data_IF_617968311384
#
_entry.id   IF_617968311384
#
_cell.length_a   1.000
_cell.length_b   1.000
_cell.length_c   1.000
_cell.angle_alpha   90.00
_cell.angle_beta   90.00
_cell.angle_gamma   90.00
#
_symmetry.space_group_name_H-M   'P 1'
#
loop_
_entity.id
_entity.type
_entity.pdbx_description
1 polymer ?
#
# COMPACT_ATOMS: atom_id res chain seq x y z
N UNK A 1 -8.72 4.27 18.14
CA UNK A 1 -9.34 5.64 18.16
C UNK A 1 -8.28 6.45 18.99
N UNK A 2 -9.07 6.46 20.41
CA UNK A 2 -8.16 7.31 21.28
C UNK A 2 -6.72 7.65 21.26
N UNK A 3 -6.48 6.47 21.11
CA UNK A 3 -4.14 6.96 21.01
C UNK A 3 -4.00 7.45 19.71
N UNK A 4 -4.79 7.54 18.80
CA UNK A 4 -4.17 8.30 17.27
C UNK A 4 -5.17 9.54 17.38
N UNK A 5 -6.12 9.99 18.04
CA UNK A 5 -7.70 10.74 17.60
C UNK A 5 -8.16 10.41 16.47
N UNK A 6 -8.46 9.04 16.14
CA UNK A 6 -9.22 8.79 15.30
C UNK A 6 -10.70 8.50 14.94
N UNK A 7 -11.46 9.06 14.61
CA UNK A 7 -13.03 9.10 14.27
C UNK A 7 -13.41 7.39 14.28
N UNK A 8 -12.95 6.39 13.53
CA UNK A 8 -13.28 5.08 13.23
C UNK A 8 -12.02 4.17 13.00
N UNK A 9 -12.17 3.15 13.67
CA UNK A 9 -10.27 2.03 13.73
C UNK A 9 -11.44 0.77 13.30
N UNK A 10 -10.84 -0.12 12.08
CA UNK A 10 -11.07 -1.69 12.03
C UNK A 10 -9.88 -2.10 12.34
N UNK A 11 -10.31 -3.21 13.53
CA UNK A 11 -9.20 -4.17 14.11
C UNK A 11 -9.58 -5.70 14.22
N UNK A 12 -10.20 -5.62 12.86
CA UNK A 12 -9.88 -7.06 12.17
C UNK A 12 -9.01 -7.72 11.54
N UNK A 13 -8.43 -6.67 10.46
CA UNK A 13 -7.58 -7.50 9.70
C UNK A 13 -6.04 -8.15 10.91
N UNK A 14 -5.71 -9.40 10.35
CA UNK A 14 -4.83 -10.31 11.08
C UNK A 14 -3.33 -10.06 10.86
N UNK A 15 -3.22 -9.12 9.94
CA UNK A 15 -2.07 -8.80 9.63
C UNK A 15 -1.89 -7.86 9.09
N UNK A 16 -0.70 -6.80 8.67
CA UNK A 16 -0.60 -5.69 8.01
C UNK A 16 -0.77 -5.45 6.14
N UNK A 17 -0.14 -6.41 6.36
CA UNK A 17 -0.68 -6.74 4.38
C UNK A 17 -1.75 -7.19 3.80
N UNK A 18 -3.24 -7.86 5.18
CA UNK A 18 -4.33 -7.68 4.98
C UNK A 18 -4.92 -6.72 5.27
N UNK A 19 -4.60 -5.57 6.27
CA UNK A 19 -4.62 -4.14 6.33
C UNK A 19 -5.07 -3.71 5.03
N UNK A 20 -3.73 -3.31 4.60
CA UNK A 20 -3.38 -2.99 2.89
C UNK A 20 -4.57 -3.36 1.98
N UNK A 21 -4.40 -4.89 2.08
CA UNK A 21 -5.23 -5.77 0.82
C UNK A 21 -6.80 -5.41 1.07
N UNK A 22 -7.55 -5.01 2.17
CA UNK A 22 -8.63 -4.77 2.77
C UNK A 22 -8.80 -3.17 2.42
N UNK A 23 -8.01 -2.06 2.71
CA UNK A 23 -8.26 -0.86 2.01
C UNK A 23 -8.25 -0.74 0.86
N UNK A 24 -7.39 -1.32 -0.30
CA UNK A 24 -7.46 -1.01 -1.52
C UNK A 24 -9.02 -1.85 -2.09
N UNK A 25 -9.50 -3.35 -1.97
CA UNK A 25 -10.19 -3.75 -1.95
C UNK A 25 -11.77 -2.85 -1.63
N UNK A 26 -11.47 -2.35 -1.01
CA UNK A 26 -13.16 -1.31 -0.40
C UNK A 26 -12.94 -0.16 -1.28
N UNK A 27 -11.71 0.53 -1.87
CA UNK A 27 -11.65 1.42 -2.32
C UNK A 27 -11.69 1.33 -4.00
N UNK A 28 -10.60 0.78 -4.14
CA UNK A 28 -10.49 0.49 -5.61
C UNK A 28 -11.07 -0.64 -6.24
N UNK A 29 -11.62 -0.24 -7.58
CA UNK A 29 -11.66 -1.31 -8.45
C UNK A 29 -10.04 -2.32 -9.34
N UNK A 30 -10.43 -3.28 -9.93
CA UNK A 30 -9.15 -4.38 -10.09
C UNK A 30 -8.33 -3.20 -11.75
N UNK A 31 -6.85 -3.42 -12.37
CA UNK A 31 -7.01 -1.92 -12.98
C UNK A 31 -6.72 -0.62 -12.79
N UNK A 32 -7.65 -0.13 -11.14
CA UNK A 32 -7.27 1.47 -10.76
C UNK A 32 -5.76 1.14 -10.45
N UNK A 33 -5.61 2.67 -10.96
CA UNK A 33 -3.60 2.88 -10.01
C UNK A 33 -3.52 3.11 -9.13
N UNK A 34 -2.33 2.79 -8.76
CA UNK A 34 -2.29 2.95 -7.03
C UNK A 34 -0.24 3.27 -7.74
N UNK A 35 -0.25 4.29 -6.54
CA UNK A 35 1.82 4.76 -6.48
C UNK A 35 1.99 4.57 -5.41
N UNK A 36 3.45 3.60 -5.41
CA UNK A 36 3.94 2.89 -4.03
C UNK A 36 5.26 3.53 -4.28
N UNK A 37 6.23 3.69 -2.67
CA UNK A 37 7.23 3.22 -3.02
C UNK A 37 7.90 2.22 -3.65
N UNK A 38 9.02 2.14 -3.99
CA UNK A 38 9.93 1.47 -4.70
C UNK A 38 10.34 0.21 -3.23
N UNK A 39 10.29 -1.39 -3.78
CA UNK A 39 11.09 -2.25 -2.60
C UNK A 39 12.09 -1.89 -2.82
N UNK A 40 12.98 -1.46 -3.05
CA UNK A 40 14.72 -0.76 -3.94
C UNK A 40 14.84 0.21 -2.77
N UNK A 41 14.00 1.20 -2.29
CA UNK A 41 14.33 2.23 -1.87
C UNK A 41 13.45 2.05 -0.35
N UNK A 42 12.50 1.03 -0.14
CA UNK A 42 12.39 0.70 1.17
C UNK A 42 10.58 0.74 1.25
N UNK A 43 10.25 0.56 0.13
CA UNK A 43 8.78 -0.11 -0.04
C UNK A 43 8.73 -0.98 0.62
N UNK A 44 7.30 -1.79 0.25
CA UNK A 44 7.13 -2.92 1.11
C UNK A 44 6.27 -3.37 -0.36
N UNK A 45 6.42 -4.54 -0.08
CA UNK A 45 5.52 -5.85 -1.11
C UNK A 45 4.26 -5.48 -1.36
N UNK A 46 3.43 -4.76 -0.36
CA UNK A 46 1.87 -4.67 -0.71
C UNK A 46 1.71 -3.25 -1.06
N UNK A 47 2.66 -2.65 -1.55
CA UNK A 47 2.86 -0.64 -2.34
C UNK A 47 2.67 -1.32 -3.97
N UNK A 48 2.49 -2.27 -4.48
CA UNK A 48 2.77 -2.77 -5.96
C UNK A 48 3.52 -3.15 -6.37
N UNK A 49 4.53 -3.83 -5.64
CA UNK A 49 5.41 -5.04 -6.18
C UNK A 49 4.41 -5.92 -6.56
N UNK A 50 5.62 -6.11 -8.45
CA UNK A 50 4.57 -6.79 -9.23
C UNK A 50 4.36 -8.35 -8.98
N UNK A 51 5.06 -8.94 -8.33
CA UNK A 51 4.88 -10.52 -7.80
C UNK A 51 3.58 -10.46 -6.55
N UNK A 52 3.34 -9.42 -5.82
CA UNK A 52 2.22 -9.61 -4.39
C UNK A 52 0.83 -8.73 -5.25
N UNK A 53 -0.45 -9.32 -4.40
CA UNK A 53 -1.22 -8.71 -5.00
C UNK A 53 -1.83 -7.84 -5.39
N UNK A 54 -0.99 -6.78 -5.20
CA UNK A 54 -1.09 -5.45 -4.98
C UNK A 54 -0.54 -4.62 -6.70
N UNK A 55 0.12 -5.67 -6.91
CA UNK A 55 1.05 -5.50 -8.02
C UNK A 55 0.54 -6.04 -9.75
N UNK A 56 -0.42 -7.53 -8.71
CA UNK A 56 -1.25 -8.19 -10.18
C UNK A 56 -2.28 -7.45 -10.61
N UNK A 57 -2.85 -7.01 -9.45
CA UNK A 57 -4.39 -7.08 -9.77
C UNK A 57 -4.54 -5.47 -9.63
N UNK A 58 -3.82 -4.24 -9.62
CA UNK A 58 -3.67 -3.03 -9.87
C UNK A 58 -2.81 -2.51 -11.06
N UNK A 59 -2.53 -1.21 -11.05
CA UNK A 59 -1.97 -0.86 -12.57
C UNK A 59 -0.64 0.21 -11.38
N UNK A 60 -0.08 -0.82 -11.10
CA UNK A 60 1.24 -0.58 -9.96
C UNK A 60 1.98 0.91 -10.92
N UNK A 61 2.37 2.11 -10.34
CA UNK A 61 3.62 3.15 -10.71
C UNK A 61 4.07 3.28 -9.47
N UNK A 62 5.54 3.22 -9.46
CA UNK A 62 6.40 3.06 -8.15
C UNK A 62 6.84 4.12 -8.21
N UNK A 63 7.71 5.34 -7.06
CA UNK A 63 8.12 5.96 -7.14
C UNK A 63 9.55 5.22 -6.35
N UNK A 64 10.74 6.24 -6.86
CA UNK A 64 12.19 5.91 -6.02
C UNK A 64 12.26 7.08 -4.85
N UNK A 65 13.81 7.13 -4.39
CA UNK A 65 14.32 8.29 -3.87
C UNK A 65 15.89 8.51 -4.47
N UNK A 66 15.83 9.73 -4.09
CA UNK A 66 17.53 10.25 -4.79
C UNK A 66 18.92 9.93 -3.81
N UNK A 67 19.74 10.04 -4.30
CA UNK A 67 21.07 9.48 -3.52
C UNK A 67 21.24 10.44 -1.88
N UNK A 68 20.23 11.81 -1.76
CA UNK A 68 20.20 12.43 -0.51
C UNK A 68 18.75 12.11 -0.11
N UNK A 69 18.03 10.89 -0.34
CA UNK A 69 17.07 10.45 0.28
C UNK A 69 15.50 11.37 -0.12
N UNK A 70 15.69 11.86 -1.29
CA UNK A 70 14.07 12.58 -1.30
C UNK A 70 13.37 12.18 -2.90
N UNK A 71 12.52 12.22 -2.70
CA UNK A 71 11.61 12.03 -3.97
C UNK A 71 11.44 12.63 -4.82
#
# INVERSE_FOLDING_TARGET
>A
KALFGAAYANVQPHAGSQANAAAYLALLNAGDTILGMSLADGGHLTHGASVNFSGKVYHAIQYGIDADGYM
#
